data_IF_405698830905
#
_entry.id   IF_405698830905
#
_cell.length_a   1.000
_cell.length_b   1.000
_cell.length_c   1.000
_cell.angle_alpha   90.00
_cell.angle_beta   90.00
_cell.angle_gamma   90.00
#
_symmetry.space_group_name_H-M   'P 1'
#
loop_
_entity.id
_entity.type
_entity.pdbx_description
1 polymer ?
#
# COMPACT_ATOMS: atom_id res chain seq x y z
N UNK A 1 7.08 -13.45 -0.64
CA UNK A 1 6.00 -12.23 -0.97
C UNK A 1 4.67 -12.05 -0.35
N UNK A 2 4.22 -11.35 0.39
CA UNK A 2 2.91 -11.55 1.09
C UNK A 2 2.29 -10.20 0.35
N UNK A 3 0.52 -10.33 0.71
CA UNK A 3 -0.57 -9.43 0.19
C UNK A 3 0.56 -7.98 0.97
N UNK A 4 0.14 -6.97 -0.25
CA UNK A 4 0.77 -5.46 0.38
C UNK A 4 2.33 -5.67 -0.35
N UNK A 5 2.84 -6.38 -0.18
CA UNK A 5 4.74 -5.96 -1.05
C UNK A 5 4.60 -5.85 -2.27
N UNK A 6 5.26 -4.67 -2.45
CA UNK A 6 5.54 -3.99 -3.86
C UNK A 6 6.75 -4.33 -4.85
N UNK A 7 6.43 -4.27 -5.74
CA UNK A 7 6.96 -5.58 -6.96
C UNK A 7 7.35 -4.51 -7.68
N UNK A 8 8.68 -4.63 -8.31
CA UNK A 8 9.02 -4.47 -9.68
C UNK A 8 9.39 -4.97 -10.53
N UNK A 9 8.76 -4.88 -11.69
CA UNK A 9 8.96 -5.81 -13.25
C UNK A 9 9.48 -4.89 -14.28
N UNK A 10 10.11 -5.55 -15.08
CA UNK A 10 10.76 -5.44 -16.34
C UNK A 10 9.77 -4.78 -16.93
N UNK A 11 9.51 -3.82 -18.14
CA UNK A 11 8.45 -3.44 -19.19
C UNK A 11 8.30 -4.63 -19.93
N UNK A 12 8.86 -5.68 -20.10
CA UNK A 12 9.05 -6.55 -20.92
C UNK A 12 8.88 -7.98 -20.71
N UNK A 13 8.75 -8.25 -19.27
CA UNK A 13 8.29 -9.47 -18.22
C UNK A 13 7.60 -9.97 -18.79
N UNK A 14 7.35 -11.37 -19.41
CA UNK A 14 6.38 -11.76 -19.68
C UNK A 14 5.19 -12.46 -18.64
N UNK A 15 3.87 -11.16 -18.58
CA UNK A 15 3.02 -11.28 -17.97
C UNK A 15 1.84 -11.84 -18.70
N UNK A 16 0.47 -12.11 -17.88
CA UNK A 16 -0.93 -12.63 -18.47
C UNK A 16 -1.53 -10.95 -17.75
N UNK A 17 -2.00 -10.69 -18.47
CA UNK A 17 -3.30 -9.23 -18.31
C UNK A 17 -4.44 -10.11 -18.38
N UNK A 18 -5.36 -9.78 -16.84
CA UNK A 18 -6.39 -9.96 -15.94
C UNK A 18 -7.48 -8.96 -16.41
N UNK A 19 -7.06 -7.73 -16.76
CA UNK A 19 -7.71 -6.94 -16.80
C UNK A 19 -8.19 -6.87 -18.03
N UNK A 20 -9.26 -6.94 -19.06
CA UNK A 20 -9.31 -6.43 -20.28
C UNK A 20 -9.17 -5.43 -20.76
N UNK A 21 -7.88 -5.27 -22.10
CA UNK A 21 -7.20 -3.15 -22.55
C UNK A 21 -6.13 -3.27 -21.64
N UNK A 22 -5.94 -3.27 -20.27
CA UNK A 22 -5.04 -3.35 -19.54
C UNK A 22 -3.30 -3.34 -19.85
N UNK A 23 -2.82 -3.79 -20.92
CA UNK A 23 -1.54 -4.23 -21.60
C UNK A 23 -0.44 -3.25 -21.34
N UNK A 24 -1.26 -1.99 -22.63
CA UNK A 24 -0.46 -0.84 -22.60
C UNK A 24 -0.15 -0.09 -21.47
N UNK A 25 -1.08 -0.04 -20.79
CA UNK A 25 -0.88 0.86 -19.59
C UNK A 25 -0.20 0.14 -18.16
N UNK A 26 -0.23 -1.46 -17.79
CA UNK A 26 0.65 -1.89 -17.46
C UNK A 26 2.12 -1.84 -17.64
N UNK A 27 2.26 -1.79 -19.14
CA UNK A 27 3.94 -1.43 -19.84
C UNK A 27 3.86 -0.03 -19.49
N UNK A 28 3.46 0.95 -19.43
CA UNK A 28 3.85 2.06 -18.86
C UNK A 28 3.98 2.38 -18.24
N UNK A 29 3.14 1.52 -16.99
CA UNK A 29 3.54 1.50 -15.05
C UNK A 29 4.81 1.02 -14.95
N UNK A 30 4.95 0.47 -15.35
CA UNK A 30 6.21 -0.57 -15.39
C UNK A 30 7.50 0.40 -15.90
N UNK A 31 7.41 0.87 -17.19
CA UNK A 31 8.43 2.01 -17.77
C UNK A 31 8.63 3.19 -16.80
N UNK A 32 7.35 3.53 -16.59
CA UNK A 32 7.82 4.68 -15.69
C UNK A 32 8.25 4.05 -13.85
N UNK A 33 9.02 2.99 -13.77
CA UNK A 33 9.44 2.33 -13.05
C UNK A 33 8.58 2.63 -11.70
N UNK A 34 7.00 2.34 -11.50
CA UNK A 34 5.90 2.30 -10.27
C UNK A 34 6.21 0.89 -10.05
N UNK A 35 5.81 0.67 -8.84
CA UNK A 35 5.30 -0.29 -8.21
C UNK A 35 4.37 -1.27 -8.58
N UNK A 36 3.82 -2.41 -8.44
CA UNK A 36 2.92 -3.38 -8.47
C UNK A 36 2.91 -4.15 -7.01
N UNK A 37 1.41 -3.69 -6.36
CA UNK A 37 1.42 -4.24 -5.36
C UNK A 37 0.98 -5.71 -5.50
N UNK A 38 1.34 -6.61 -4.64
CA UNK A 38 1.16 -8.14 -4.36
C UNK A 38 -0.58 -8.05 -4.05
N UNK A 39 -1.41 -8.64 -4.70
CA UNK A 39 -3.07 -9.38 -4.47
C UNK A 39 -3.36 -10.25 -3.59
N UNK A 40 -4.38 -10.45 -2.92
CA UNK A 40 -4.48 -11.48 -2.96
C UNK A 40 -4.50 -12.94 -3.77
N UNK A 41 -4.14 -13.96 -3.40
CA UNK A 41 -4.05 -14.76 -4.58
C UNK A 41 -5.32 -15.84 -4.51
N UNK A 42 -5.23 -16.18 -5.62
CA UNK A 42 -6.56 -17.10 -6.05
C UNK A 42 -5.75 -18.75 -6.63
N UNK A 43 -5.25 -19.87 -5.20
CA UNK A 43 -5.12 -20.64 -5.90
C UNK A 43 -5.40 -21.64 -6.58
N UNK A 44 -6.78 -21.68 -7.40
CA UNK A 44 -7.31 -22.40 -8.20
C UNK A 44 -6.71 -21.43 -9.70
N UNK A 45 -7.07 -20.52 -9.67
CA UNK A 45 -6.92 -20.09 -10.80
C UNK A 45 -5.17 -19.66 -10.91
N UNK A 46 -4.06 -19.02 -10.16
CA UNK A 46 -3.13 -18.42 -10.23
C UNK A 46 -1.62 -19.27 -10.16
N UNK A 47 -2.51 -20.55 -9.79
CA UNK A 47 -1.41 -21.92 -9.84
C UNK A 47 0.22 -21.43 -8.88
N UNK A 48 1.26 -21.40 -9.11
CA UNK A 48 2.83 -20.38 -8.50
C UNK A 48 2.98 -19.32 -8.92
N UNK A 49 1.81 -18.37 -10.07
CA UNK A 49 2.33 -17.13 -10.28
C UNK A 49 1.68 -16.76 -9.22
N UNK A 50 2.91 -15.60 -9.67
CA UNK A 50 2.26 -13.89 -8.44
C UNK A 50 0.89 -13.19 -9.17
N UNK A 51 0.18 -13.11 -8.45
CA UNK A 51 -1.47 -12.28 -8.98
C UNK A 51 -0.39 -10.74 -8.44
N UNK A 52 -0.74 -9.45 -9.32
CA UNK A 52 -0.16 -8.24 -8.96
C UNK A 52 -1.22 -7.16 -9.69
N UNK A 53 -1.47 -6.39 -8.70
CA UNK A 53 -2.26 -4.95 -8.88
C UNK A 53 -1.50 -3.44 -9.02
N UNK A 54 -2.07 -2.76 -9.82
CA UNK A 54 -1.80 -1.76 -10.08
C UNK A 54 -3.52 -0.59 -9.82
N UNK A 55 -3.44 -0.23 -8.37
CA UNK A 55 -4.44 0.90 -8.26
C UNK A 55 -4.50 2.02 -8.69
N UNK A 56 -5.40 3.05 -9.71
CA UNK A 56 -5.06 3.90 -10.56
C UNK A 56 -5.63 5.08 -9.40
N UNK A 57 -4.90 6.49 -10.13
CA UNK A 57 -5.78 7.80 -9.20
C UNK A 57 -6.53 8.13 -9.41
N UNK A 58 -7.32 9.25 -8.54
CA UNK A 58 -8.87 9.48 -8.51
C UNK A 58 -9.23 10.10 -9.72
N UNK A 59 -8.48 10.21 -10.69
CA UNK A 59 -8.54 11.03 -11.88
C UNK A 59 -9.25 9.93 -12.94
N UNK A 60 -9.03 8.52 -12.83
CA UNK A 60 -9.00 7.22 -13.09
C UNK A 60 -10.11 6.74 -12.55
N UNK A 61 -10.78 7.34 -11.70
CA UNK A 61 -12.07 6.55 -10.87
C UNK A 61 -11.36 5.20 -9.79
N UNK A 62 -10.48 5.28 -9.66
CA UNK A 62 -10.11 4.37 -8.59
C UNK A 62 -10.02 3.12 -9.43
N UNK A 63 -9.59 2.59 -10.54
CA UNK A 63 -9.47 1.27 -11.44
C UNK A 63 -7.99 0.66 -10.64
N UNK A 64 -8.58 -0.43 -11.15
CA UNK A 64 -7.55 -1.48 -10.48
C UNK A 64 -7.29 -2.24 -11.73
N UNK A 65 -6.05 -2.44 -11.93
CA UNK A 65 -5.91 -2.88 -12.92
C UNK A 65 -5.00 -4.40 -12.67
N UNK A 66 -4.83 -5.77 -13.12
CA UNK A 66 -3.98 -6.68 -12.65
C UNK A 66 -3.61 -7.54 -13.69
N UNK A 67 -2.96 -8.46 -13.41
CA UNK A 67 -2.18 -9.14 -14.17
C UNK A 67 -1.40 -10.25 -13.36
N UNK A 68 -1.07 -11.50 -13.53
CA UNK A 68 -0.38 -12.51 -13.24
C UNK A 68 1.09 -12.50 -14.14
N UNK A 69 2.00 -13.25 -13.32
CA UNK A 69 3.59 -12.70 -13.23
C UNK A 69 4.17 -14.12 -12.29
N UNK A 70 5.54 -14.93 -13.60
CA UNK A 70 6.08 -16.07 -12.48
C UNK A 70 7.13 -15.08 -11.71
N UNK A 71 7.67 -15.48 -10.50
CA UNK A 71 8.55 -15.67 -9.51
C UNK A 71 10.05 -14.78 -10.58
N UNK A 72 10.35 -15.45 -10.63
CA UNK A 72 11.11 -15.24 -11.77
C UNK A 72 11.25 -14.07 -12.75
N UNK A 73 10.32 -13.09 -12.83
CA UNK A 73 10.79 -12.08 -13.53
C UNK A 73 10.45 -10.76 -12.50
N UNK A 74 10.33 -10.58 -11.29
CA UNK A 74 10.33 -9.70 -9.91
C UNK A 74 11.70 -9.32 -10.54
N UNK A 75 11.92 -7.87 -11.03
CA UNK A 75 13.20 -7.65 -10.58
C UNK A 75 13.71 -6.77 -8.85
N UNK A 76 12.87 -6.89 -8.45
CA UNK A 76 12.75 -6.06 -6.83
C UNK A 76 11.37 -6.33 -6.30
N UNK A 77 11.71 -6.47 -5.02
CA UNK A 77 10.62 -6.40 -3.73
C UNK A 77 10.52 -5.60 -2.95
N UNK A 78 9.61 -5.01 -2.56
CA UNK A 78 9.66 -4.37 -0.96
C UNK A 78 8.62 -4.18 0.07
N UNK A 79 8.62 -4.10 1.40
CA UNK A 79 7.21 -4.01 2.02
C UNK A 79 6.83 -2.63 1.63
N UNK A 80 5.57 -2.38 2.08
CA UNK A 80 5.17 -1.15 1.94
C UNK A 80 5.57 -0.11 2.88
N UNK A 81 5.62 1.48 2.50
CA UNK A 81 6.39 2.14 3.07
C UNK A 81 5.74 2.38 4.47
N UNK A 82 6.61 3.01 5.31
CA UNK A 82 7.08 3.13 6.57
C UNK A 82 5.89 4.26 7.27
N UNK A 83 5.13 4.26 7.91
CA UNK A 83 4.23 5.46 8.25
C UNK A 83 4.58 6.67 8.29
N UNK A 84 5.97 6.95 8.77
CA UNK A 84 6.90 7.84 8.77
C UNK A 84 7.64 8.29 7.44
N UNK A 85 7.68 7.54 6.63
CA UNK A 85 8.15 8.00 5.32
C UNK A 85 6.69 8.69 4.31
N UNK A 86 5.50 7.89 4.60
CA UNK A 86 4.25 8.75 3.74
C UNK A 86 3.82 9.74 4.45
N UNK A 87 3.87 9.87 6.04
CA UNK A 87 3.58 11.02 6.77
C UNK A 87 4.43 12.70 6.08
N UNK A 88 5.67 12.44 5.79
CA UNK A 88 6.50 12.90 5.36
C UNK A 88 5.73 14.02 3.77
N UNK A 89 5.42 13.17 3.40
CA UNK A 89 4.47 13.49 1.55
C UNK A 89 2.65 14.06 1.62
N UNK A 90 2.35 13.83 2.84
CA UNK A 90 0.97 14.14 3.49
C UNK A 90 1.02 15.64 3.59
N UNK A 91 -0.55 16.12 3.35
CA UNK A 91 -0.76 17.73 3.65
C UNK A 91 -0.46 17.96 5.01
N UNK A 92 -0.62 19.13 5.54
CA UNK A 92 -0.18 19.62 6.46
C UNK A 92 -1.12 19.20 7.87
N UNK A 93 -2.69 18.83 7.68
CA UNK A 93 -3.23 18.66 9.03
C UNK A 93 -3.38 17.17 9.15
N UNK A 94 -2.78 16.29 7.73
CA UNK A 94 -2.13 14.69 8.46
C UNK A 94 -0.79 14.82 9.09
N UNK A 95 0.04 15.12 8.45
CA UNK A 95 1.43 15.75 8.78
C UNK A 95 1.09 15.62 10.47
N UNK A 96 0.80 17.00 10.54
CA UNK A 96 0.81 17.67 12.36
C UNK A 96 -0.50 16.51 12.78
N UNK A 97 -1.54 15.89 12.55
CA UNK A 97 -2.12 14.93 13.22
C UNK A 97 -1.39 13.46 13.61
N UNK A 98 -0.36 13.08 12.56
CA UNK A 98 0.71 12.21 12.70
C UNK A 98 1.85 12.27 13.71
N UNK A 99 1.87 12.95 13.53
CA UNK A 99 3.64 13.71 14.41
C UNK A 99 3.08 12.83 15.93
N UNK A 100 2.28 13.45 16.56
CA UNK A 100 2.30 12.47 18.28
C UNK A 100 1.82 10.87 17.82
N UNK A 101 1.41 10.21 16.66
CA UNK A 101 1.32 9.16 16.75
C UNK A 101 2.95 8.50 16.45
N UNK A 102 3.33 9.06 15.88
CA UNK A 102 4.66 8.71 15.27
C UNK A 102 5.34 8.93 16.52
N UNK A 103 5.74 9.89 17.47
CA UNK A 103 6.41 9.81 18.71
C UNK A 103 6.22 8.61 19.55
N UNK A 104 5.18 8.29 19.23
CA UNK A 104 4.61 7.13 20.63
C UNK A 104 4.49 5.82 20.02
N UNK A 105 5.53 5.59 18.72
CA UNK A 105 6.17 4.66 17.96
C UNK A 105 7.48 4.26 18.16
N UNK A 106 8.20 4.84 18.48
CA UNK A 106 9.60 5.42 19.54
C UNK A 106 9.97 4.21 20.58
N UNK A 107 9.22 3.82 21.33
CA UNK A 107 9.52 2.41 21.95
C UNK A 107 9.65 0.92 21.57
N UNK A 108 10.16 -0.07 21.80
CA UNK A 108 10.68 -1.20 20.79
C UNK A 108 9.62 -1.96 20.14
N UNK A 109 8.51 -1.23 19.58
CA UNK A 109 7.34 -1.20 18.28
C UNK A 109 7.81 -1.56 17.05
N UNK A 110 7.66 -2.50 16.54
CA UNK A 110 8.00 -2.33 15.09
C UNK A 110 7.05 -1.50 14.47
N UNK A 111 7.92 -0.11 13.64
CA UNK A 111 6.73 1.01 13.07
C UNK A 111 5.35 0.59 12.25
N UNK A 112 4.02 0.81 12.02
CA UNK A 112 3.54 0.09 11.16
C UNK A 112 3.65 0.39 10.18
N UNK A 113 3.59 0.37 8.74
CA UNK A 113 3.69 0.46 6.99
C UNK A 113 2.23 0.77 7.26
N UNK A 114 2.25 1.53 5.99
CA UNK A 114 0.97 2.02 5.24
C UNK A 114 0.63 1.38 3.65
N UNK A 115 -0.44 1.04 3.65
CA UNK A 115 -1.01 0.65 2.74
C UNK A 115 -2.37 1.67 1.74
N UNK A 116 -2.88 1.21 1.00
CA UNK A 116 -4.10 2.23 0.31
C UNK A 116 -3.89 2.89 -0.67
N UNK A 117 -4.35 4.06 -0.02
CA UNK A 117 -4.71 5.37 -0.89
C UNK A 117 -3.55 6.26 -0.55
N UNK A 118 -3.04 6.26 0.91
CA UNK A 118 -2.03 6.86 1.34
C UNK A 118 -0.44 6.53 0.56
N UNK A 119 0.02 5.53 0.82
CA UNK A 119 1.13 4.54 0.47
C UNK A 119 0.95 5.08 -0.95
N UNK A 120 -0.14 5.18 -2.11
CA UNK A 120 -0.59 5.21 -3.47
C UNK A 120 0.22 6.85 -4.01
N UNK A 121 -0.51 7.66 -3.15
CA UNK A 121 -0.11 8.59 -3.59
C UNK A 121 1.33 9.51 -3.05
N UNK A 122 1.85 8.70 -1.84
CA UNK A 122 2.98 8.67 -1.53
C UNK A 122 3.71 8.42 -2.93
N UNK A 123 4.12 7.38 -3.33
CA UNK A 123 4.51 6.36 -4.02
C UNK A 123 4.96 7.21 -5.65
N UNK A 124 3.27 7.52 -5.85
CA UNK A 124 3.31 8.16 -7.01
C UNK A 124 3.41 9.60 -6.96
N UNK A 125 3.04 10.26 -5.99
CA UNK A 125 3.02 11.94 -6.76
C UNK A 125 1.45 12.28 -6.80
N UNK A 126 0.66 10.90 -7.14
CA UNK A 126 -0.54 11.47 -7.83
C UNK A 126 -1.85 11.56 -6.89
N UNK A 127 -3.26 12.00 -7.01
CA UNK A 127 -3.93 12.11 -6.33
C UNK A 127 -4.58 11.02 -6.28
N UNK A 128 -4.74 9.77 -4.88
CA UNK A 128 -5.20 8.93 -4.50
C UNK A 128 -6.24 9.31 -3.48
N UNK A 129 -6.18 10.70 -2.39
CA UNK A 129 -6.98 11.01 -1.26
C UNK A 129 -7.96 11.89 -1.58
N UNK A 130 -9.53 11.39 -1.18
CA UNK A 130 -10.47 12.03 -1.00
C UNK A 130 -10.76 12.59 0.27
N UNK A 131 -11.79 13.37 1.00
CA UNK A 131 -11.93 13.79 1.79
C UNK A 131 -12.54 13.13 3.41
N UNK A 132 -12.95 12.05 2.65
CA UNK A 132 -13.35 10.53 3.28
C UNK A 132 -12.35 9.44 3.88
N UNK A 133 -11.20 9.52 3.06
CA UNK A 133 -10.07 8.78 2.71
C UNK A 133 -9.32 8.48 4.45
N UNK A 134 -9.71 6.68 3.95
CA UNK A 134 -8.65 6.39 5.73
C UNK A 134 -7.34 5.82 5.64
N UNK A 135 -6.74 6.27 6.69
CA UNK A 135 -5.07 5.88 6.46
C UNK A 135 -4.91 4.21 6.73
N UNK A 136 -4.70 3.77 6.34
CA UNK A 136 -4.81 2.07 6.20
C UNK A 136 -3.31 1.58 6.42
N UNK A 137 -3.32 1.26 7.98
CA UNK A 137 -2.21 0.75 8.25
C UNK A 137 -1.96 -1.18 8.57
N UNK A 138 -0.59 -1.36 8.49
CA UNK A 138 -0.12 -2.81 8.63
C UNK A 138 0.62 -2.67 10.25
N UNK A 139 0.41 -3.85 10.65
CA UNK A 139 0.78 -3.52 12.24
C UNK A 139 1.92 -5.02 12.19
N UNK A 140 2.93 -5.14 12.30
CA UNK A 140 3.40 -6.85 12.93
C UNK A 140 3.48 -7.00 14.52
N UNK A 141 2.21 -7.70 14.76
CA UNK A 141 1.68 -7.70 15.54
C UNK A 141 2.12 -9.30 16.28
N UNK A 142 3.19 -9.02 17.81
CA UNK A 142 4.11 -9.69 18.45
C UNK A 142 2.85 -10.97 19.36
N UNK A 143 2.23 -10.06 19.94
CA UNK A 143 1.12 -10.93 20.84
C UNK A 143 0.25 -10.27 20.83
N UNK A 144 -0.94 -10.33 21.38
CA UNK A 144 -2.64 -9.77 21.68
C UNK A 144 -2.24 -8.73 22.49
N UNK A 145 -1.17 -8.36 23.35
CA UNK A 145 -0.96 -7.29 24.31
C UNK A 145 -0.35 -5.92 23.55
N UNK A 146 -0.08 -6.18 22.14
CA UNK A 146 0.64 -5.52 21.67
C UNK A 146 -0.58 -4.92 20.71
N UNK A 147 -1.28 -6.70 19.84
CA UNK A 147 -2.80 -5.91 19.24
C UNK A 147 -3.80 -5.01 20.03
N UNK A 148 -3.74 -4.97 21.17
CA UNK A 148 -4.68 -4.70 21.85
C UNK A 148 -4.01 -3.08 22.37
N UNK A 149 -2.83 -3.01 22.62
CA UNK A 149 -2.46 -1.69 22.90
C UNK A 149 -2.01 -1.03 21.49
N UNK A 150 -1.86 -1.45 20.34
CA UNK A 150 -1.58 -0.67 19.06
C UNK A 150 -3.56 -0.24 18.44
N UNK A 151 -4.47 -1.23 18.90
CA UNK A 151 -6.10 -0.78 18.52
C UNK A 151 -6.67 0.14 19.50
N UNK A 152 -6.23 0.52 21.21
CA UNK A 152 -6.51 1.51 21.96
C UNK A 152 -5.61 2.84 21.32
N UNK A 153 -4.75 2.68 21.30
CA UNK A 153 -3.77 3.85 20.57
C UNK A 153 -4.24 4.58 19.45
N UNK A 154 -4.73 3.58 18.20
CA UNK A 154 -5.51 4.13 17.03
C UNK A 154 -6.61 4.73 17.08
N UNK A 155 -7.72 4.15 18.46
CA UNK A 155 -9.22 4.50 18.74
C UNK A 155 -8.79 6.26 19.63
N UNK A 156 -7.65 6.35 19.85
CA UNK A 156 -7.90 7.61 20.87
C UNK A 156 -7.17 8.36 20.16
N UNK A 157 -6.46 7.99 18.85
CA UNK A 157 -5.82 9.19 17.81
C UNK A 157 -6.94 9.66 17.35
N UNK A 158 -7.88 8.44 16.74
CA UNK A 158 -9.13 8.91 15.72
C UNK A 158 -10.13 9.93 16.43
N UNK A 159 -10.29 9.91 17.66
CA UNK A 159 -10.77 10.82 18.32
C UNK A 159 -10.28 12.19 18.79
N UNK A 160 -9.07 11.77 18.73
CA UNK A 160 -8.54 13.53 19.19
C UNK A 160 -8.65 14.31 17.93
N UNK A 161 -7.97 13.95 16.68
CA UNK A 161 -7.53 14.27 15.50
C UNK A 161 -9.14 14.02 14.77
N UNK A 162 -10.57 13.51 14.84
CA UNK A 162 -11.28 13.19 13.86
C UNK A 162 -11.22 13.09 12.35
N UNK A 163 -9.84 12.05 12.42
CA UNK A 163 -9.26 11.30 11.09
C UNK A 163 -9.86 9.92 11.23
N UNK A 164 -9.77 9.12 10.15
CA UNK A 164 -10.04 7.57 10.89
C UNK A 164 -8.48 7.34 10.23
N UNK A 165 -8.49 5.89 10.96
CA UNK A 165 -7.56 5.07 11.07
C UNK A 165 -7.57 3.51 10.71
N UNK A 166 -7.45 2.52 9.92
CA UNK A 166 -7.57 1.01 9.95
C UNK A 166 -6.69 0.37 9.70
N UNK A 167 -6.86 -0.83 10.70
CA UNK A 167 -5.05 -1.60 10.75
C UNK A 167 -4.99 -2.82 11.45
#
# INVERSE_FOLDING_TARGET
>A
MRRHDLVWLAPQAPWQVLTPGADARLRAWAQARLPFVVARRDPVTDGDQLRLGVPLPLAERRQRLSLRVERIHVQRTAPPPLLAEVAEALSAPWRDALRPLLADLLEPTRPPRVFGSFAWQSLTGLPYLHAGSDLDLLWEITDHAHAAASTERMRRWEREHGLRIDG
#
